data_IF_532830723915
#
_entry.id   IF_532830723915
#
_cell.length_a   1.000
_cell.length_b   1.000
_cell.length_c   1.000
_cell.angle_alpha   90.00
_cell.angle_beta   90.00
_cell.angle_gamma   90.00
#
_symmetry.space_group_name_H-M   'P 1'
#
loop_
_entity.id
_entity.type
_entity.pdbx_description
1 polymer ?
#
# COMPACT_ATOMS: atom_id res chain seq x y z
N UNK A 1 -4.42 -12.09 2.13
CA UNK A 1 -4.52 -11.30 1.20
C UNK A 1 -3.14 -10.62 0.57
N UNK A 2 -2.98 -10.55 -0.66
CA UNK A 2 -1.80 -9.63 -0.47
C UNK A 2 -2.40 -7.92 -1.42
N UNK A 3 -2.33 -6.87 -0.82
CA UNK A 3 -2.75 -5.86 -1.58
C UNK A 3 -1.58 -4.98 -2.39
N UNK A 4 -1.27 -5.22 -3.76
CA UNK A 4 -0.53 -3.86 -4.53
C UNK A 4 -0.60 -2.95 -4.36
N UNK A 5 0.14 -1.93 -4.16
CA UNK A 5 -0.49 -0.63 -4.66
C UNK A 5 -0.46 0.07 -6.22
N UNK A 6 -0.32 0.85 -6.37
CA UNK A 6 -0.58 1.21 -8.23
C UNK A 6 1.12 0.60 -8.94
N UNK A 7 0.40 -1.03 -9.94
CA UNK A 7 1.52 -1.56 -9.95
C UNK A 7 2.43 -1.27 -10.99
N UNK A 8 3.61 -1.50 -11.61
CA UNK A 8 4.49 -1.27 -12.21
C UNK A 8 4.54 -2.04 -13.13
N UNK A 9 4.15 -2.67 -14.50
CA UNK A 9 4.41 -3.50 -15.22
C UNK A 9 5.77 -3.60 -16.62
N UNK A 10 5.85 -2.02 -16.25
CA UNK A 10 6.66 -1.64 -17.68
C UNK A 10 8.01 -1.94 -17.01
N UNK A 11 9.64 -2.64 -18.19
CA UNK A 11 10.49 -3.27 -18.26
C UNK A 11 11.52 -2.38 -17.28
N UNK A 12 11.10 -1.37 -17.06
CA UNK A 12 12.63 -0.23 -17.43
C UNK A 12 12.45 0.08 -15.58
N UNK A 13 10.98 -0.05 -14.84
CA UNK A 13 11.06 -0.25 -13.46
C UNK A 13 11.77 -0.79 -12.85
N UNK A 14 12.90 -0.29 -11.57
CA UNK A 14 13.86 -1.20 -11.24
C UNK A 14 12.85 -2.15 -10.16
N UNK A 15 12.74 -3.21 -9.75
CA UNK A 15 12.88 -3.94 -8.49
C UNK A 15 13.36 -3.21 -7.35
N UNK A 16 12.87 -3.22 -6.22
CA UNK A 16 14.17 -2.96 -5.36
C UNK A 16 13.60 -3.77 -3.69
N UNK A 17 13.09 -3.02 -2.92
CA UNK A 17 12.59 -3.83 -1.58
C UNK A 17 11.17 -3.51 -1.17
N UNK A 18 10.65 -4.44 -1.36
CA UNK A 18 9.07 -4.59 -1.06
C UNK A 18 9.08 -4.64 0.30
N UNK A 19 8.08 -3.11 0.61
CA UNK A 19 7.72 -3.20 2.29
C UNK A 19 6.41 -3.70 2.38
N UNK A 20 6.29 -4.16 4.10
CA UNK A 20 5.00 -4.97 3.68
C UNK A 20 4.55 -3.86 5.10
N UNK A 21 2.89 -3.26 5.10
CA UNK A 21 2.34 -2.80 5.71
C UNK A 21 1.03 -3.40 6.46
N UNK A 22 0.09 -2.48 7.34
CA UNK A 22 -0.93 -3.13 7.31
C UNK A 22 -2.30 -1.55 7.78
N UNK A 23 -3.19 -1.72 7.42
CA UNK A 23 -4.06 -0.20 7.20
C UNK A 23 -4.84 0.12 6.46
N UNK A 24 -4.44 -0.39 5.42
CA UNK A 24 -5.26 0.47 4.05
C UNK A 24 -4.50 1.82 3.77
N UNK A 25 -3.10 1.99 3.96
CA UNK A 25 -2.51 3.66 4.24
C UNK A 25 -1.30 3.57 3.21
N UNK A 26 -0.84 2.34 2.87
CA UNK A 26 0.40 2.33 1.81
C UNK A 26 -0.16 3.11 0.58
N UNK A 27 0.81 3.78 0.42
CA UNK A 27 0.68 5.24 -0.54
C UNK A 27 2.02 5.04 -1.91
N UNK A 28 1.61 4.48 -3.11
CA UNK A 28 3.31 4.42 -4.08
C UNK A 28 2.76 3.54 -4.93
N UNK A 29 4.13 2.71 -5.50
CA UNK A 29 4.30 2.05 -6.84
C UNK A 29 4.93 0.74 -5.97
N UNK A 30 4.43 -0.44 -6.76
CA UNK A 30 5.26 -1.67 -6.58
C UNK A 30 5.59 -2.35 -8.28
N UNK A 31 6.51 -2.60 -7.98
CA UNK A 31 7.42 -3.39 -9.35
C UNK A 31 7.19 -5.03 -9.05
N UNK A 32 5.86 -5.50 -10.50
CA UNK A 32 5.30 -6.16 -10.86
C UNK A 32 6.09 -7.96 -10.00
N UNK A 33 7.73 -7.77 -10.38
CA UNK A 33 8.29 -9.11 -10.00
C UNK A 33 8.40 -8.77 -8.69
N UNK A 34 8.05 -7.68 -7.66
CA UNK A 34 8.76 -7.86 -6.20
C UNK A 34 6.87 -8.14 -5.87
N UNK A 35 6.16 -7.78 -6.34
CA UNK A 35 4.97 -8.36 -6.24
C UNK A 35 4.70 -10.14 -5.91
N UNK A 36 5.42 -10.80 -7.49
CA UNK A 36 5.62 -11.99 -7.24
C UNK A 36 6.07 -12.59 -6.65
N UNK A 37 7.51 -12.16 -5.88
CA UNK A 37 8.23 -12.55 -5.19
C UNK A 37 7.75 -12.75 -3.62
N UNK A 38 6.84 -11.80 -3.34
CA UNK A 38 5.94 -11.69 -2.04
C UNK A 38 4.85 -12.58 -2.18
N UNK A 39 4.18 -12.77 -2.94
CA UNK A 39 2.84 -13.91 -3.48
C UNK A 39 3.78 -14.72 -3.33
N UNK A 40 4.58 -15.71 -3.88
CA UNK A 40 5.42 -16.62 -3.72
C UNK A 40 5.50 -17.00 -1.86
N UNK A 41 6.31 -15.96 -1.71
CA UNK A 41 6.21 -16.11 -0.02
C UNK A 41 5.68 -16.16 0.66
N UNK A 42 4.71 -15.15 0.45
CA UNK A 42 3.33 -15.50 1.41
C UNK A 42 2.43 -16.86 1.50
N UNK A 43 2.25 -17.63 0.28
CA UNK A 43 1.66 -19.05 -0.32
C UNK A 43 2.53 -20.11 0.26
N UNK A 44 3.53 -19.80 0.90
CA UNK A 44 4.82 -20.85 1.00
C UNK A 44 4.74 -20.81 3.09
N UNK A 45 4.50 -19.29 3.41
CA UNK A 45 4.88 -19.16 4.43
C UNK A 45 3.54 -19.43 5.74
N UNK A 46 3.14 -20.33 6.53
CA UNK A 46 2.30 -20.42 7.16
C UNK A 46 2.02 -18.72 8.26
N UNK A 47 3.12 -18.55 8.08
CA UNK A 47 3.06 -16.82 9.24
C UNK A 47 1.99 -16.26 7.90
N UNK A 48 1.98 -16.41 6.97
CA UNK A 48 0.98 -14.99 6.54
C UNK A 48 -0.41 -15.76 6.22
N UNK A 49 -0.60 -16.86 6.81
CA UNK A 49 -2.16 -17.14 6.88
C UNK A 49 -3.35 -16.55 7.62
N UNK A 50 -4.46 -15.63 7.06
CA UNK A 50 -5.38 -15.30 7.58
C UNK A 50 -5.04 -14.24 7.98
N UNK A 51 -4.09 -13.23 6.99
CA UNK A 51 -3.45 -11.46 7.11
C UNK A 51 -3.39 -11.20 6.25
N UNK A 52 -4.15 -10.01 6.11
CA UNK A 52 -4.24 -8.96 5.05
C UNK A 52 -2.85 -7.80 5.32
N UNK A 53 -2.64 -7.55 4.14
CA UNK A 53 -1.58 -6.81 4.14
C UNK A 53 -0.78 -6.11 2.59
N UNK A 54 -0.54 -4.56 2.88
CA UNK A 54 -0.13 -3.94 1.13
C UNK A 54 1.39 -4.19 0.88
N UNK A 55 1.46 -3.87 -0.16
CA UNK A 55 2.99 -3.88 -0.95
C UNK A 55 3.15 -2.85 -1.67
N UNK A 56 4.17 -2.24 -1.53
CA UNK A 56 5.02 -1.35 -2.02
C UNK A 56 6.33 -1.14 -2.32
N UNK A 57 7.01 -1.29 -3.30
CA UNK A 57 8.14 -0.95 -3.67
C UNK A 57 9.22 0.26 -3.42
N UNK A 58 10.36 0.00 -2.45
CA UNK A 58 11.23 1.23 -1.83
C UNK A 58 12.21 1.17 -3.37
N UNK A 59 12.26 1.84 -4.01
CA UNK A 59 13.54 1.82 -5.08
C UNK A 59 14.93 2.14 -4.82
N UNK A 60 16.09 1.80 -4.97
CA UNK A 60 17.17 1.83 -5.07
C UNK A 60 17.77 1.30 -3.42
N UNK A 61 17.11 0.18 -2.67
CA UNK A 61 17.04 -0.04 -2.31
C UNK A 61 16.80 -1.67 -2.02
N UNK A 62 18.08 -2.76 -1.86
CA UNK A 62 18.23 -4.10 -1.74
C UNK A 62 16.93 -4.26 -0.93
N UNK A 63 16.47 -5.99 -1.15
CA UNK A 63 15.68 -6.47 -0.41
C UNK A 63 16.04 -6.80 0.76
N UNK A 64 16.20 -6.70 2.46
CA UNK A 64 16.95 -6.78 3.76
C UNK A 64 16.91 -8.32 4.19
N UNK A 65 16.37 -8.85 3.40
CA UNK A 65 15.96 -10.21 3.97
C UNK A 65 15.83 -11.21 2.91
N UNK A 66 16.59 -12.69 2.76
CA UNK A 66 16.63 -13.53 2.26
C UNK A 66 14.75 -14.43 2.26
N UNK A 67 14.30 -13.95 2.90
CA UNK A 67 12.65 -14.56 3.15
C UNK A 67 12.09 -13.50 4.01
N UNK A 68 10.25 -13.32 4.06
CA UNK A 68 9.44 -12.87 4.09
C UNK A 68 8.88 -13.09 5.82
N UNK A 69 8.97 -14.52 5.78
CA UNK A 69 8.91 -15.09 7.34
C UNK A 69 8.74 -14.06 8.84
N UNK A 70 10.00 -13.80 8.94
CA UNK A 70 9.75 -12.94 10.09
C UNK A 70 9.34 -11.73 10.09
N UNK A 71 8.94 -11.34 8.84
CA UNK A 71 7.91 -9.97 8.49
C UNK A 71 6.72 -10.66 9.18
N UNK A 72 5.87 -11.64 8.40
CA UNK A 72 4.64 -12.24 8.39
C UNK A 72 4.21 -12.75 9.60
N UNK A 73 5.43 -13.02 10.71
CA UNK A 73 5.21 -13.52 11.91
C UNK A 73 4.63 -12.40 12.60
N UNK A 74 5.04 -10.94 12.51
CA UNK A 74 5.27 -10.04 13.55
C UNK A 74 3.63 -8.92 12.88
N UNK A 75 3.10 -9.51 11.67
CA UNK A 75 1.77 -8.37 11.11
C UNK A 75 0.76 -9.81 11.80
N UNK A 76 -0.11 -8.70 12.22
CA UNK A 76 -1.97 -9.08 12.81
C UNK A 76 -2.55 -9.91 11.70
N UNK A 77 -3.07 -10.88 12.46
CA UNK A 77 -4.42 -11.57 11.42
C UNK A 77 -5.65 -10.49 11.67
N UNK A 78 -5.84 -11.22 10.16
CA UNK A 78 -7.56 -10.13 10.06
C UNK A 78 -8.64 -10.56 11.35
N UNK A 79 -8.39 -11.52 11.94
CA UNK A 79 -9.07 -11.46 13.14
C UNK A 79 -8.86 -10.60 14.11
N UNK A 80 -7.57 -10.80 14.87
CA UNK A 80 -6.91 -9.70 15.67
C UNK A 80 -6.91 -8.42 15.10
N UNK A 81 -7.09 -7.50 14.41
CA UNK A 81 -7.29 -6.71 13.72
C UNK A 81 -8.69 -5.92 13.88
N UNK A 82 -9.61 -6.97 13.85
CA UNK A 82 -11.48 -6.86 13.70
C UNK A 82 -11.32 -6.42 15.59
N UNK A 83 -10.76 -7.80 16.38
CA UNK A 83 -10.48 -7.42 17.68
C UNK A 83 -10.10 -6.25 18.46
N UNK A 84 -8.95 -5.90 17.75
CA UNK A 84 -8.54 -4.82 18.12
C UNK A 84 -9.41 -3.09 17.86
N UNK A 85 -10.56 -3.32 17.11
CA UNK A 85 -11.37 -2.33 16.53
C UNK A 85 -10.30 -1.21 15.58
N UNK A 86 -9.91 -2.28 14.82
CA UNK A 86 -9.46 -1.75 13.34
C UNK A 86 -10.16 -1.42 12.20
N UNK A 87 -10.93 -0.39 11.51
CA UNK A 87 -11.90 -0.04 10.64
C UNK A 87 -10.55 -0.45 9.23
N UNK A 88 -10.87 -1.40 8.47
CA UNK A 88 -10.00 -1.81 7.69
C UNK A 88 -10.19 -0.99 6.56
N UNK A 89 -10.52 0.19 6.86
CA UNK A 89 -10.40 1.19 5.09
C UNK A 89 -10.72 2.93 6.18
N UNK A 90 -10.64 3.87 5.47
CA UNK A 90 -10.95 5.34 6.22
C UNK A 90 -11.90 5.16 6.46
N UNK A 91 -12.63 5.15 7.63
CA UNK A 91 -13.99 5.45 8.14
C UNK A 91 -14.68 5.02 9.53
N UNK A 92 -13.62 5.14 10.33
CA UNK A 92 -13.66 4.53 11.47
C UNK A 92 -14.41 5.37 12.39
N UNK A 93 -15.17 5.05 13.23
CA UNK A 93 -16.31 5.83 13.99
C UNK A 93 -15.16 6.25 15.58
N UNK A 94 -14.39 5.50 15.93
CA UNK A 94 -13.56 5.76 17.13
C UNK A 94 -12.37 5.77 17.07
N UNK A 95 -11.90 7.32 15.82
CA UNK A 95 -10.59 7.11 15.46
C UNK A 95 -9.17 6.95 16.82
N UNK A 96 -9.81 7.11 17.89
CA UNK A 96 -9.21 7.29 19.10
C UNK A 96 -8.54 5.86 19.71
N UNK A 97 -9.42 4.64 19.09
CA UNK A 97 -9.22 3.76 19.76
C UNK A 97 -7.68 2.83 19.05
N UNK A 98 -7.46 1.79 19.90
CA UNK A 98 -5.85 0.89 19.95
C UNK A 98 -5.43 0.50 18.54
N UNK A 99 -6.65 0.27 17.93
CA UNK A 99 -6.82 -0.25 16.34
C UNK A 99 -5.90 0.92 15.65
N UNK A 100 -7.30 1.52 15.56
CA UNK A 100 -6.48 3.54 14.65
C UNK A 100 -5.65 4.25 15.05
N UNK A 101 -5.15 3.75 16.08
CA UNK A 101 -3.84 4.40 16.49
C UNK A 101 -2.64 3.67 15.86
N UNK A 102 -2.48 2.44 15.81
CA UNK A 102 -1.50 1.03 15.20
C UNK A 102 -1.91 2.22 14.17
N UNK A 103 -2.95 1.92 13.11
CA UNK A 103 -3.05 2.32 11.53
C UNK A 103 -2.80 3.67 11.29
N UNK A 104 -2.77 4.71 12.40
CA UNK A 104 -2.05 6.35 11.96
C UNK A 104 -0.75 6.21 12.16
N UNK A 105 0.18 5.17 13.15
CA UNK A 105 0.87 5.27 13.24
C UNK A 105 1.60 4.83 11.77
N UNK A 106 1.27 3.68 11.49
CA UNK A 106 2.15 2.65 9.97
C UNK A 106 1.54 3.87 9.00
N UNK A 107 0.31 4.72 8.94
CA UNK A 107 0.02 6.05 7.95
C UNK A 107 1.27 6.48 7.92
N UNK A 108 1.94 7.25 9.11
CA UNK A 108 3.17 8.09 9.42
C UNK A 108 4.60 7.79 9.07
N UNK A 109 4.60 6.23 9.38
CA UNK A 109 5.66 5.58 8.60
C UNK A 109 5.74 5.35 7.31
N UNK A 110 4.42 5.06 6.75
CA UNK A 110 4.44 4.77 5.14
C UNK A 110 4.79 5.96 4.24
N UNK A 111 4.13 7.37 5.22
CA UNK A 111 4.29 8.78 4.67
C UNK A 111 5.61 9.18 4.79
N UNK A 112 6.63 8.77 5.06
CA UNK A 112 7.99 9.02 5.69
C UNK A 112 8.84 8.00 4.39
N UNK A 113 8.02 6.92 3.85
CA UNK A 113 8.94 6.03 2.86
C UNK A 113 8.71 6.72 0.99
N UNK A 114 7.48 7.24 1.31
CA UNK A 114 6.57 8.11 0.17
C UNK A 114 8.34 8.59 -0.81
N UNK A 115 8.86 7.96 -2.01
CA UNK A 115 9.89 8.92 -2.42
C UNK A 115 8.94 10.07 -3.51
N UNK A 116 9.63 11.27 -3.16
CA UNK A 116 9.27 12.76 -3.79
C UNK A 116 9.22 12.55 -4.89
N UNK A 117 7.83 13.25 -5.55
CA UNK A 117 7.65 13.05 -6.84
C UNK A 117 7.55 11.61 -7.82
N UNK A 118 8.04 10.83 -7.91
CA UNK A 118 7.82 9.99 -8.48
C UNK A 118 6.72 9.08 -8.18
N UNK A 119 6.29 8.75 -6.98
CA UNK A 119 5.47 8.09 -6.15
C UNK A 119 4.34 9.08 -5.60
N UNK A 120 4.04 10.05 -6.38
CA UNK A 120 3.24 11.21 -5.82
C UNK A 120 1.62 11.14 -6.16
N UNK A 121 1.16 10.80 -5.04
CA UNK A 121 -0.33 10.07 -5.35
C UNK A 121 -1.27 11.01 -5.39
N UNK A 122 -1.12 12.41 -5.52
CA UNK A 122 -1.64 13.99 -5.76
C UNK A 122 -1.88 13.70 -7.17
N UNK A 123 -0.90 13.00 -8.27
CA UNK A 123 -1.17 12.81 -9.48
C UNK A 123 -2.05 12.49 -9.88
N UNK A 124 -2.71 11.26 -9.00
CA UNK A 124 -3.84 10.22 -9.29
C UNK A 124 -4.96 11.48 -9.10
N UNK A 125 -5.93 12.09 -9.62
CA UNK A 125 -7.10 12.44 -9.92
C UNK A 125 -8.14 11.59 -9.78
N UNK A 126 -9.18 12.55 -9.17
CA UNK A 126 -10.11 11.94 -9.02
C UNK A 126 -11.02 10.77 -9.75
N UNK A 127 -10.78 9.78 -10.07
CA UNK A 127 -11.57 8.83 -11.49
C UNK A 127 -10.63 8.52 -12.06
N UNK A 128 -9.31 8.68 -12.41
CA UNK A 128 -7.85 7.94 -13.14
C UNK A 128 -7.56 7.01 -12.42
N UNK A 129 -7.36 6.26 -13.83
CA UNK A 129 -6.67 4.96 -13.56
C UNK A 129 -4.92 5.35 -13.39
N UNK A 130 -3.96 3.84 -12.05
CA UNK A 130 -2.80 4.20 -12.93
C UNK A 130 -2.38 4.18 -13.69
N UNK A 131 -2.52 3.30 -14.77
CA UNK A 131 -2.51 3.28 -16.40
C UNK A 131 -2.55 4.75 -17.28
N UNK A 132 -3.72 5.30 -16.90
CA UNK A 132 -4.08 6.35 -17.46
C UNK A 132 -2.88 7.43 -16.49
N UNK A 133 -2.46 7.79 -15.83
CA UNK A 133 -1.65 8.73 -15.13
C UNK A 133 -0.41 8.27 -15.45
N UNK A 134 0.29 6.73 -16.15
CA UNK A 134 1.47 6.58 -16.68
C UNK A 134 1.43 6.60 -18.57
N UNK A 135 0.05 6.79 -19.16
CA UNK A 135 0.57 7.16 -20.84
C UNK A 135 0.36 8.47 -20.25
N UNK A 136 0.54 9.37 -19.14
CA UNK A 136 0.17 11.11 -19.57
C UNK A 136 -0.97 11.28 -19.81
N UNK A 137 -2.01 10.44 -19.84
CA UNK A 137 -3.31 10.51 -20.56
C UNK A 137 -4.25 11.77 -19.49
N UNK A 138 -4.13 12.78 -19.55
CA UNK A 138 -4.64 14.13 -18.81
C UNK A 138 -6.51 13.83 -19.55
N UNK A 139 -7.39 13.79 -18.85
CA UNK A 139 -8.59 13.65 -19.37
C UNK A 139 -8.98 15.06 -18.45
N UNK A 140 -8.94 16.40 -18.59
CA UNK A 140 -9.95 17.51 -17.72
C UNK A 140 -10.78 17.85 -17.83
N UNK A 141 -11.86 17.33 -17.20
CA UNK A 141 -13.31 17.24 -17.80
C UNK A 141 -13.75 18.34 -16.22
N UNK A 142 -13.64 19.81 -16.63
CA UNK A 142 -14.19 21.01 -16.10
C UNK A 142 -15.27 20.68 -15.05
N UNK A 143 -15.00 20.61 -13.46
CA UNK A 143 -15.53 20.04 -12.53
C UNK A 143 -16.95 20.56 -12.53
N UNK A 144 -18.02 19.90 -11.74
CA UNK A 144 -18.88 20.58 -11.68
C UNK A 144 -19.28 22.16 -10.64
N UNK A 145 -19.96 23.26 -11.52
CA UNK A 145 -20.01 24.14 -10.78
C UNK A 145 -19.76 24.69 -9.40
N UNK A 146 -19.41 25.21 -8.33
CA UNK A 146 -19.58 25.43 -7.32
C UNK A 146 -21.16 25.87 -6.92
N UNK A 147 -21.04 24.85 -6.04
CA UNK A 147 -22.73 24.91 -5.07
C UNK A 147 -23.06 25.99 -4.24
N UNK A 148 -23.96 27.25 -4.99
CA UNK A 148 -24.33 28.27 -4.32
C UNK A 148 -24.08 28.35 -2.96
N UNK A 149 -23.55 28.82 -1.90
CA UNK A 149 -24.00 28.29 -0.43
C UNK A 149 -24.86 29.22 -0.17
#
# INVERSE_FOLDING_TARGET
>A
VVRPVGLKTAPEWPQGRPIISQGDVAVGRVNIDDVAEVLIAAGLSPDAEGKTFEVVTLQGYKAPLDNFSAVFSRLRSDQQRREAGEDMGFGSPAPDGPGEAAVFAEFNLMMQLLPGEIQDPTRLEMGRTYEQLDAGKVDRRKGAAPTAR
#
